data_IF_500538914353
#
_entry.id   IF_500538914353
#
_cell.length_a   1.000
_cell.length_b   1.000
_cell.length_c   1.000
_cell.angle_alpha   90.00
_cell.angle_beta   90.00
_cell.angle_gamma   90.00
#
_symmetry.space_group_name_H-M   'P 1'
#
loop_
_entity.id
_entity.type
_entity.pdbx_description
1 polymer ?
#
# COMPACT_ATOMS: atom_id res chain seq x y z
N UNK A 1 0.06 -3.14 -21.34
CA UNK A 1 0.53 -2.58 -20.33
C UNK A 1 0.77 -3.98 -19.58
N UNK A 2 1.73 -4.25 -18.75
CA UNK A 2 2.17 -5.36 -17.76
C UNK A 2 1.37 -4.86 -16.46
N UNK A 3 1.30 -5.74 -15.66
CA UNK A 3 0.97 -5.71 -14.17
C UNK A 3 1.66 -6.49 -13.59
N UNK A 4 1.23 -6.22 -12.45
CA UNK A 4 2.35 -7.69 -11.28
C UNK A 4 1.61 -7.93 -10.28
N UNK A 5 1.82 -9.07 -9.52
CA UNK A 5 1.10 -9.40 -8.15
C UNK A 5 2.13 -8.95 -6.87
N UNK A 6 1.26 -8.27 -6.03
CA UNK A 6 2.99 -7.63 -5.20
C UNK A 6 2.51 -8.66 -3.84
N UNK A 7 3.23 -9.40 -3.39
CA UNK A 7 2.61 -9.94 -1.68
C UNK A 7 3.50 -9.90 -1.20
N UNK A 8 3.21 -8.69 0.08
CA UNK A 8 4.14 -8.16 0.88
C UNK A 8 4.46 -9.21 1.86
N UNK A 9 5.36 -9.53 2.29
CA UNK A 9 5.92 -10.28 3.39
C UNK A 9 5.71 -9.57 4.53
N UNK A 10 6.40 -8.45 4.63
CA UNK A 10 6.90 -7.76 6.16
C UNK A 10 6.78 -6.62 5.77
N UNK A 11 5.76 -5.48 6.89
CA UNK A 11 5.84 -4.24 6.75
C UNK A 11 7.53 -3.95 7.90
N UNK A 12 8.16 -3.01 7.02
CA UNK A 12 8.77 -2.79 8.07
C UNK A 12 9.02 -1.11 8.96
N UNK A 13 8.65 -0.40 7.81
CA UNK A 13 8.72 0.99 8.51
C UNK A 13 7.55 1.99 7.96
N UNK A 14 7.23 3.16 8.30
CA UNK A 14 6.19 3.98 7.16
C UNK A 14 6.73 5.63 7.87
N UNK A 15 7.04 6.13 6.56
CA UNK A 15 7.25 7.30 6.52
C UNK A 15 6.61 8.38 5.85
N UNK A 16 6.65 9.81 5.61
CA UNK A 16 5.84 10.24 4.64
C UNK A 16 6.56 11.62 4.60
N UNK A 17 6.13 12.63 3.15
CA UNK A 17 6.77 13.22 3.02
C UNK A 17 6.28 13.39 1.65
N UNK A 18 6.23 15.08 0.86
CA UNK A 18 5.51 15.63 -0.30
C UNK A 18 4.05 14.82 -0.25
N UNK A 19 3.54 15.07 0.84
CA UNK A 19 2.09 14.47 0.73
C UNK A 19 1.85 13.15 0.43
N UNK A 20 2.62 12.52 0.50
CA UNK A 20 2.86 10.77 0.33
C UNK A 20 3.05 10.06 1.36
N UNK A 21 2.35 9.02 1.85
CA UNK A 21 3.21 8.29 2.72
C UNK A 21 3.73 7.06 1.76
N UNK A 22 5.35 6.80 2.57
CA UNK A 22 5.85 5.77 1.52
C UNK A 22 6.03 4.66 2.53
N UNK A 23 5.79 3.20 2.56
CA UNK A 23 6.28 2.33 3.16
C UNK A 23 7.95 1.76 2.84
N UNK A 24 7.69 1.48 3.67
CA UNK A 24 9.02 0.07 3.34
C UNK A 24 8.62 -1.24 3.88
N UNK A 25 8.72 -2.54 2.98
CA UNK A 25 8.08 -3.62 3.25
C UNK A 25 9.36 -4.42 2.04
N UNK A 26 8.81 -5.47 3.15
CA UNK A 26 9.90 -6.93 2.50
C UNK A 26 8.83 -6.90 1.15
N UNK A 27 8.81 -7.31 0.29
CA UNK A 27 7.53 -7.96 -0.73
C UNK A 27 8.01 -8.82 -2.15
N UNK A 28 7.22 -9.68 -2.64
CA UNK A 28 7.66 -10.62 -3.46
C UNK A 28 7.14 -10.16 -4.50
N UNK A 29 7.33 -9.51 -5.98
CA UNK A 29 6.81 -8.60 -7.01
C UNK A 29 7.15 -9.84 -7.94
N UNK A 30 6.05 -10.43 -9.28
CA UNK A 30 5.73 -11.29 -10.02
C UNK A 30 4.78 -10.96 -10.65
N UNK A 31 5.22 -11.23 -12.29
CA UNK A 31 4.27 -10.63 -13.04
C UNK A 31 2.74 -11.24 -13.23
N UNK A 32 2.07 -10.83 -13.49
CA UNK A 32 1.12 -11.46 -13.35
C UNK A 32 0.37 -11.91 -14.29
N UNK A 33 -0.10 -13.15 -14.54
CA UNK A 33 -0.82 -13.46 -15.83
C UNK A 33 -1.36 -13.55 -15.96
N UNK A 34 -1.56 -13.28 -17.62
CA UNK A 34 -2.74 -12.65 -17.49
C UNK A 34 -4.28 -13.76 -17.58
N UNK A 35 -4.33 -14.69 -17.68
CA UNK A 35 -5.26 -15.47 -17.60
C UNK A 35 -5.66 -15.95 -17.12
N UNK A 36 -5.68 -15.49 -15.39
CA UNK A 36 -5.88 -15.70 -14.42
C UNK A 36 -7.63 -15.23 -14.02
N UNK A 37 -7.50 -14.41 -14.30
CA UNK A 37 -8.70 -13.43 -13.45
C UNK A 37 -9.56 -13.18 -14.44
N UNK A 38 -10.38 -14.07 -15.01
CA UNK A 38 -11.29 -13.53 -16.31
C UNK A 38 -12.16 -12.69 -15.96
N UNK A 39 -12.31 -12.91 -14.48
CA UNK A 39 -13.94 -12.54 -14.03
C UNK A 39 -13.74 -10.93 -14.55
N UNK A 40 -12.85 -10.75 -14.53
CA UNK A 40 -12.42 -8.99 -14.26
C UNK A 40 -12.48 -8.79 -15.84
N UNK A 41 -13.15 -8.78 -16.60
CA UNK A 41 -13.62 -8.45 -17.81
C UNK A 41 -12.53 -7.45 -18.05
N UNK A 42 -12.35 -6.87 -17.80
CA UNK A 42 -11.74 -5.67 -18.21
C UNK A 42 -10.78 -5.79 -18.01
N UNK A 43 -9.46 -4.75 -17.58
CA UNK A 43 -8.24 -4.53 -17.81
C UNK A 43 -7.56 -5.29 -16.82
N UNK A 44 -6.54 -5.80 -16.85
CA UNK A 44 -5.72 -5.93 -15.51
C UNK A 44 -5.43 -5.30 -14.99
N UNK A 45 -5.01 -5.54 -13.50
CA UNK A 45 -4.41 -4.42 -12.27
C UNK A 45 -3.18 -5.34 -11.77
N UNK A 46 -3.04 -4.44 -11.66
CA UNK A 46 -1.22 -4.44 -10.47
C UNK A 46 -1.81 -5.01 -9.01
N UNK A 47 -2.23 -6.06 -8.56
CA UNK A 47 -2.70 -6.09 -7.31
C UNK A 47 -1.58 -6.05 -6.14
N UNK A 48 -2.06 -5.91 -4.71
CA UNK A 48 -1.29 -5.85 -3.76
C UNK A 48 -1.71 -6.83 -3.02
N UNK A 49 -1.22 -7.72 -2.27
CA UNK A 49 -1.22 -8.63 -1.30
C UNK A 49 -1.18 -8.76 0.08
N UNK A 50 -2.05 -8.97 1.06
CA UNK A 50 -1.06 -9.04 2.37
C UNK A 50 -1.61 -9.78 3.33
N UNK A 51 -1.07 -10.41 4.19
CA UNK A 51 -1.47 -11.25 4.79
C UNK A 51 -2.71 -10.37 6.45
N UNK A 52 -3.32 -10.71 6.86
CA UNK A 52 -4.08 -10.21 7.56
C UNK A 52 -2.68 -9.53 8.76
N UNK A 53 -1.96 -10.64 9.31
CA UNK A 53 -1.32 -9.88 10.42
C UNK A 53 -0.52 -8.37 9.38
N UNK A 54 0.12 -8.54 8.72
CA UNK A 54 0.53 -7.48 7.88
C UNK A 54 0.03 -6.32 7.88
N UNK A 55 -1.73 -6.82 7.69
CA UNK A 55 -2.77 -5.92 7.39
C UNK A 55 -2.66 -4.95 8.42
N UNK A 56 -2.69 -5.35 9.33
CA UNK A 56 -3.13 -5.21 11.24
C UNK A 56 -2.20 -4.01 11.35
N UNK A 57 -0.70 -4.26 10.84
CA UNK A 57 0.46 -3.30 11.02
C UNK A 57 -0.07 -2.38 10.42
N UNK A 58 0.17 -2.34 8.92
CA UNK A 58 0.04 -1.38 8.38
C UNK A 58 -0.93 -0.27 8.71
N UNK A 59 -2.06 -1.25 9.03
CA UNK A 59 -3.08 0.37 9.71
C UNK A 59 -2.80 0.78 10.99
N UNK A 60 -2.14 0.43 11.72
CA UNK A 60 -1.91 0.99 12.72
C UNK A 60 -0.70 1.85 12.64
N UNK A 61 0.27 1.87 11.51
CA UNK A 61 1.30 2.76 10.76
C UNK A 61 0.28 3.54 10.30
N UNK A 62 -0.30 3.51 9.52
CA UNK A 62 -1.20 4.63 8.54
C UNK A 62 -2.18 5.31 9.52
N UNK A 63 -2.19 4.83 10.99
CA UNK A 63 -3.45 6.01 11.56
C UNK A 63 -2.04 6.97 12.35
N UNK A 64 -0.78 6.27 12.30
CA UNK A 64 -0.18 7.58 12.89
C UNK A 64 0.21 8.74 11.49
N UNK A 65 0.48 7.99 10.55
CA UNK A 65 0.76 9.59 9.71
C UNK A 65 -0.33 10.08 9.29
N UNK A 66 -1.25 10.02 9.12
CA UNK A 66 -2.34 10.05 9.20
C UNK A 66 -2.99 11.19 10.30
N UNK A 67 -2.94 10.71 11.09
CA UNK A 67 -2.71 11.87 12.73
C UNK A 67 -1.66 13.00 12.10
N UNK A 68 -0.64 12.59 11.75
CA UNK A 68 0.51 13.75 11.80
C UNK A 68 0.15 14.90 10.47
N UNK A 69 -0.59 14.35 9.15
CA UNK A 69 -1.21 14.79 8.41
C UNK A 69 -2.33 15.97 8.88
N UNK A 70 -3.29 15.34 9.86
CA UNK A 70 -4.22 16.38 10.93
C UNK A 70 -3.69 17.22 11.21
N UNK A 71 -2.55 17.14 11.99
CA UNK A 71 -1.71 18.22 13.08
C UNK A 71 -1.05 19.26 12.15
N UNK A 72 -0.88 18.93 10.86
CA UNK A 72 -0.09 19.90 9.95
C UNK A 72 -1.53 20.59 9.30
N UNK A 73 -2.45 20.02 8.83
CA UNK A 73 -3.69 20.78 8.51
C UNK A 73 -4.62 21.44 9.47
N UNK A 74 -4.58 21.36 10.60
CA UNK A 74 -4.79 21.89 11.55
C UNK A 74 -4.13 23.49 11.87
N UNK A 75 -2.71 23.43 11.91
CA UNK A 75 -1.53 24.42 12.16
C UNK A 75 -2.38 24.92 10.88
N UNK A 76 -2.16 24.53 9.73
CA UNK A 76 -2.02 25.41 8.83
C UNK A 76 -2.97 26.34 8.24
N UNK A 77 -3.88 26.19 9.41
CA UNK A 77 -5.32 26.83 8.98
C UNK A 77 -5.26 28.57 9.92
N UNK A 78 -4.56 27.83 10.58
CA UNK A 78 -3.79 29.57 11.28
C UNK A 78 -3.01 30.26 10.96
#
# INVERSE_FOLDING_TARGET
MKTYNIEIQKVKSMSNGHGLINVRIDAIVAPQSKAQDSDDAGEPHTVLSLTEANARVMLLLLKTQIAEFDKRKARSRF
#
